data_IF_289101041317
#
_entry.id   IF_289101041317
#
_cell.length_a   1.000
_cell.length_b   1.000
_cell.length_c   1.000
_cell.angle_alpha   90.00
_cell.angle_beta   90.00
_cell.angle_gamma   90.00
#
_symmetry.space_group_name_H-M   'P 1'
#
loop_
_entity.id
_entity.type
_entity.pdbx_description
1 polymer ?
#
# COMPACT_ATOMS: atom_id res chain seq x y z
N UNK A 1 -2.20 -21.76 -8.93
CA UNK A 1 -1.72 -21.34 -8.37
C UNK A 1 -1.20 -19.97 -8.28
N UNK A 2 -1.64 -18.97 -8.58
CA UNK A 2 -1.16 -17.15 -8.85
C UNK A 2 -0.50 -16.68 -7.75
N UNK A 3 0.39 -17.75 -7.08
CA UNK A 3 1.48 -17.35 -5.81
C UNK A 3 2.06 -16.20 -5.95
N UNK A 4 2.52 -15.76 -7.29
CA UNK A 4 2.99 -14.55 -7.56
C UNK A 4 2.47 -13.09 -6.85
N UNK A 5 1.40 -12.50 -7.48
CA UNK A 5 0.49 -11.71 -7.86
C UNK A 5 -0.10 -11.67 -5.89
N UNK A 6 -0.24 -12.81 -5.22
CA UNK A 6 -1.05 -12.95 -4.14
C UNK A 6 0.34 -12.44 -3.29
N UNK A 7 1.60 -13.23 -3.58
CA UNK A 7 2.44 -12.84 -2.14
C UNK A 7 3.01 -11.73 -2.86
N UNK A 8 3.50 -11.06 -3.60
CA UNK A 8 3.18 -9.24 -4.15
C UNK A 8 2.18 -8.22 -3.19
N UNK A 9 1.02 -8.44 -3.40
CA UNK A 9 -0.29 -7.84 -3.31
C UNK A 9 -0.11 -7.91 -1.15
N UNK A 10 -0.14 -9.05 -1.23
CA UNK A 10 0.16 -9.55 1.11
C UNK A 10 1.66 -8.27 1.43
N UNK A 11 2.82 -8.74 0.19
CA UNK A 11 3.71 -8.33 0.92
C UNK A 11 3.30 -6.27 0.95
N UNK A 12 3.10 -5.45 -0.46
CA UNK A 12 3.08 -4.68 -0.11
C UNK A 12 1.90 -4.05 1.19
N UNK A 13 1.02 -5.22 1.52
CA UNK A 13 -0.08 -4.79 1.99
C UNK A 13 0.67 -4.49 3.58
N UNK A 14 1.31 -5.99 3.71
CA UNK A 14 2.29 -5.75 5.34
C UNK A 14 3.23 -4.46 4.98
N UNK A 15 4.18 -4.45 3.96
CA UNK A 15 4.87 -3.14 4.00
C UNK A 15 3.95 -1.73 4.51
N UNK A 16 2.37 -1.52 4.06
CA UNK A 16 1.60 -0.34 4.43
C UNK A 16 1.04 -0.46 6.18
N UNK A 17 0.81 -1.40 6.19
CA UNK A 17 -0.08 -1.86 8.04
C UNK A 17 1.79 -1.33 8.71
N UNK A 18 2.59 -1.72 8.36
CA UNK A 18 4.02 -1.67 9.07
C UNK A 18 4.77 0.10 9.51
N UNK A 19 4.23 0.74 7.91
CA UNK A 19 4.48 2.49 7.70
C UNK A 19 3.12 3.09 8.93
N UNK A 20 1.95 2.88 8.48
CA UNK A 20 0.62 3.10 9.27
C UNK A 20 1.04 2.74 11.04
N UNK A 21 1.17 1.45 11.16
CA UNK A 21 1.65 1.60 12.37
C UNK A 21 3.22 2.25 13.33
N UNK A 22 3.79 2.23 12.60
CA UNK A 22 4.89 3.36 12.80
C UNK A 22 5.06 4.36 12.99
N UNK A 23 3.44 5.52 12.03
CA UNK A 23 3.85 6.67 12.19
C UNK A 23 2.44 6.63 13.15
N UNK A 24 1.70 5.70 13.22
CA UNK A 24 0.73 5.93 14.21
C UNK A 24 0.71 6.02 16.08
N UNK A 25 2.46 5.82 15.99
CA UNK A 25 3.19 5.95 17.15
C UNK A 25 3.60 7.25 17.51
N UNK A 26 3.85 7.57 16.78
CA UNK A 26 4.20 9.39 16.65
C UNK A 26 3.69 10.59 16.27
N UNK A 27 2.18 10.44 15.46
CA UNK A 27 1.59 12.03 15.24
C UNK A 27 0.65 11.00 14.27
N UNK A 28 -0.77 10.32 14.74
CA UNK A 28 -1.77 9.98 14.23
C UNK A 28 -1.95 10.19 12.49
N UNK A 29 -1.33 9.65 12.36
CA UNK A 29 -1.20 9.76 10.44
C UNK A 29 -2.97 9.26 10.03
N UNK A 30 -3.74 10.32 8.77
CA UNK A 30 -4.57 9.55 8.22
C UNK A 30 -4.87 8.10 7.76
N UNK A 31 -6.12 8.00 8.22
CA UNK A 31 -5.84 6.62 7.82
C UNK A 31 -6.49 6.08 6.53
N UNK A 32 -7.11 6.92 5.78
CA UNK A 32 -7.56 7.11 4.26
C UNK A 32 -6.23 6.91 3.29
N UNK A 33 -5.13 7.15 2.83
CA UNK A 33 -3.96 6.56 2.20
C UNK A 33 -4.32 5.38 2.03
N UNK A 34 -3.61 4.91 3.93
CA UNK A 34 -3.28 3.29 3.87
C UNK A 34 -4.54 2.50 3.56
N UNK A 35 -5.71 3.31 3.47
CA UNK A 35 -6.54 2.07 3.37
C UNK A 35 -7.04 2.30 1.79
N UNK A 36 -6.64 3.22 1.00
CA UNK A 36 -6.29 3.46 -0.05
C UNK A 36 -5.54 2.04 -1.10
N UNK A 37 -4.33 1.96 -0.55
CA UNK A 37 -3.25 1.38 -0.56
C UNK A 37 -3.97 -0.02 -0.04
N UNK A 38 -4.28 -0.39 0.65
CA UNK A 38 -5.18 -1.83 0.78
C UNK A 38 -5.74 -2.38 -0.53
N UNK A 39 -7.11 -1.02 -0.44
CA UNK A 39 -7.59 -1.59 -1.69
C UNK A 39 -6.99 -1.88 -3.31
N UNK A 40 -5.55 -1.21 -3.39
CA UNK A 40 -5.26 -1.32 -4.47
C UNK A 40 -4.52 -2.79 -4.45
N UNK A 41 -4.20 -3.64 -3.71
CA UNK A 41 -3.41 -4.74 -3.11
C UNK A 41 -4.76 -5.61 -3.16
N UNK A 42 -5.72 -5.42 -2.94
CA UNK A 42 -7.32 -6.47 -3.00
C UNK A 42 -7.80 -6.46 -4.37
N UNK A 43 -7.80 -5.00 -5.15
CA UNK A 43 -8.00 -4.75 -6.69
C UNK A 43 -6.81 -5.30 -7.30
N UNK A 44 -6.00 -5.22 -7.13
CA UNK A 44 -4.67 -6.11 -7.85
C UNK A 44 -4.73 -8.12 -7.77
N UNK A 45 -4.74 -8.50 -6.22
CA UNK A 45 -5.16 -9.97 -6.64
C UNK A 45 -5.92 -10.45 -7.18
N UNK A 46 -7.37 -9.78 -6.79
CA UNK A 46 -8.87 -9.74 -7.78
C UNK A 46 -8.25 -9.86 -9.15
N UNK A 47 -7.51 -8.67 -9.89
CA UNK A 47 -7.59 -8.58 -11.64
C UNK A 47 -6.25 -9.42 -11.76
N UNK A 48 -5.12 -10.09 -10.95
CA UNK A 48 -4.15 -10.24 -11.29
C UNK A 48 -4.73 -12.00 -11.94
N UNK A 49 -5.65 -12.54 -10.90
CA UNK A 49 -6.27 -13.87 -10.66
C UNK A 49 -7.71 -14.04 -11.78
N UNK A 50 -7.85 -13.21 -12.48
CA UNK A 50 -8.67 -12.76 -13.55
C UNK A 50 -7.87 -12.63 -14.79
N UNK A 51 -7.11 -13.11 -14.72
CA UNK A 51 -6.01 -13.15 -16.65
C UNK A 51 -5.68 -11.67 -16.43
N UNK A 52 -5.89 -10.40 -15.74
CA UNK A 52 -5.26 -8.82 -16.25
C UNK A 52 -4.07 -9.07 -15.61
N UNK A 53 -3.08 -9.73 -15.51
CA UNK A 53 -1.79 -9.77 -15.19
C UNK A 53 -0.99 -8.23 -15.27
N UNK A 54 -1.12 -7.79 -16.42
CA UNK A 54 -0.46 -6.68 -17.00
C UNK A 54 -1.19 -5.46 -15.93
N UNK A 55 -2.25 -5.26 -15.66
CA UNK A 55 -2.99 -4.34 -15.22
C UNK A 55 -2.60 -4.57 -13.44
N UNK A 56 -2.78 -5.77 -13.06
CA UNK A 56 -2.40 -6.02 -11.49
C UNK A 56 -1.04 -5.38 -11.19
N UNK A 57 0.01 -5.98 -11.75
CA UNK A 57 1.36 -5.38 -11.94
C UNK A 57 1.04 -4.08 -12.19
N UNK A 58 0.89 -3.51 -12.68
CA UNK A 58 0.93 -1.77 -12.61
C UNK A 58 0.32 -1.22 -11.75
N UNK A 59 -1.05 -1.31 -11.36
CA UNK A 59 -1.69 -1.29 -9.99
C UNK A 59 -0.72 -1.12 -8.86
N UNK A 60 -0.20 -2.63 -9.29
CA UNK A 60 1.06 -2.55 -6.95
C UNK A 60 2.42 -1.74 -7.54
N UNK A 61 2.59 -1.31 -8.38
CA UNK A 61 4.08 -0.27 -8.79
C UNK A 61 3.24 0.78 -8.72
N UNK A 62 2.01 1.30 -9.04
CA UNK A 62 1.08 2.48 -8.35
C UNK A 62 1.18 2.60 -6.79
N UNK A 63 0.90 1.81 -6.38
CA UNK A 63 0.59 1.42 -5.18
C UNK A 63 2.33 1.71 -3.96
N UNK A 64 3.01 0.98 -4.75
CA UNK A 64 4.24 0.70 -4.31
C UNK A 64 5.01 2.40 -4.31
N UNK A 65 4.99 2.90 -5.50
CA UNK A 65 4.93 4.08 -5.20
C UNK A 65 4.35 5.50 -4.54
N UNK A 66 3.31 5.25 -3.82
CA UNK A 66 2.49 6.57 -3.30
C UNK A 66 2.77 5.56 -1.79
N UNK A 67 3.12 4.64 -1.65
CA UNK A 67 3.31 4.40 -0.62
C UNK A 67 4.71 5.13 -0.12
N UNK A 68 5.45 4.51 -0.86
CA UNK A 68 7.22 5.66 -0.49
C UNK A 68 6.66 7.10 -0.41
N UNK A 69 5.88 7.61 -1.39
CA UNK A 69 5.44 8.89 -1.48
C UNK A 69 5.21 9.35 0.27
N UNK A 70 3.96 8.76 0.55
CA UNK A 70 3.59 8.82 1.92
C UNK A 70 5.02 8.55 3.18
N UNK A 71 5.88 7.41 2.59
CA UNK A 71 6.94 7.23 4.04
C UNK A 71 7.81 8.16 3.71
N UNK A 72 7.85 9.07 2.87
CA UNK A 72 9.10 10.14 2.34
C UNK A 72 8.28 11.05 2.92
N UNK A 73 7.14 11.49 3.37
CA UNK A 73 6.61 12.84 4.06
C UNK A 73 7.47 13.03 5.01
N UNK A 74 7.62 14.57 5.45
CA UNK A 74 8.20 15.00 6.54
C UNK A 74 6.93 14.64 7.61
N UNK A 75 7.47 14.05 9.21
CA UNK A 75 6.88 13.91 10.56
C UNK A 75 5.65 15.41 10.36
N UNK A 76 4.65 15.59 10.46
CA UNK A 76 3.99 17.19 10.52
C UNK A 76 4.61 17.54 11.78
N UNK A 77 5.66 18.54 11.73
CA UNK A 77 5.63 19.28 13.02
C UNK A 77 4.29 20.11 14.00
N UNK A 78 4.70 19.54 15.48
CA UNK A 78 3.61 19.69 16.15
C UNK A 78 3.66 21.39 16.11
N UNK A 79 2.59 22.03 15.43
CA UNK A 79 2.34 23.60 15.37
C UNK A 79 2.19 24.16 16.51
N UNK A 80 3.30 24.37 17.59
CA UNK A 80 3.05 25.21 18.48
C UNK A 80 2.74 26.31 18.72
#
# INVERSE_FOLDING_TARGET
METLYDLMSVTLFIATAGIFFYRFRNENPPLAPYMLISLVCAVSNWLGNNGGGVGAVLLLIAGSFYLLHIAGEPYAEESE
#
